data_IF_690043816684
#
_entry.id   IF_690043816684
#
_cell.length_a   1.000
_cell.length_b   1.000
_cell.length_c   1.000
_cell.angle_alpha   90.00
_cell.angle_beta   90.00
_cell.angle_gamma   90.00
#
_symmetry.space_group_name_H-M   'P 1'
#
loop_
_entity.id
_entity.type
_entity.pdbx_description
1 polymer ?
#
# COMPACT_ATOMS: atom_id res chain seq x y z
N UNK A 1 -3.70 50.14 0.54
CA UNK A 1 -3.47 49.01 1.98
C UNK A 1 -2.84 48.11 1.30
N UNK A 2 -1.18 47.87 1.10
CA UNK A 2 -0.33 46.50 0.43
C UNK A 2 -0.66 46.04 1.73
N UNK A 3 -1.09 44.56 1.61
CA UNK A 3 -1.17 43.64 2.45
C UNK A 3 0.52 42.79 2.53
N UNK A 4 0.81 43.02 3.33
CA UNK A 4 2.40 42.64 3.55
C UNK A 4 2.03 41.09 3.28
N UNK A 5 2.82 40.56 2.27
CA UNK A 5 2.89 39.41 1.95
C UNK A 5 4.01 38.58 3.02
N UNK A 6 4.02 38.44 3.96
CA UNK A 6 4.48 37.39 5.14
C UNK A 6 5.29 36.49 4.04
N UNK A 7 6.44 36.30 3.83
CA UNK A 7 6.87 35.16 2.86
C UNK A 7 7.06 34.31 3.81
N UNK A 8 6.00 33.36 3.51
CA UNK A 8 6.09 32.00 4.55
C UNK A 8 6.84 31.27 3.95
N UNK A 9 8.34 31.22 4.88
CA UNK A 9 9.34 30.47 4.29
C UNK A 9 8.64 29.06 4.97
N UNK A 10 8.43 27.72 3.84
CA UNK A 10 8.73 26.68 4.28
C UNK A 10 9.34 26.26 5.42
N UNK A 11 9.23 25.81 6.56
CA UNK A 11 9.26 24.72 7.28
C UNK A 11 9.50 23.65 7.45
N UNK A 12 10.66 22.77 7.43
CA UNK A 12 10.59 21.50 6.88
C UNK A 12 11.46 20.53 8.23
N UNK A 13 11.26 21.63 9.69
CA UNK A 13 12.37 20.79 10.64
C UNK A 13 10.70 20.06 11.28
N UNK A 14 10.94 18.60 11.67
CA UNK A 14 9.92 17.71 12.40
C UNK A 14 9.72 18.09 13.65
N UNK A 15 8.69 18.46 13.72
CA UNK A 15 8.26 18.52 15.45
C UNK A 15 8.63 17.22 16.33
N UNK A 16 9.09 17.64 17.91
CA UNK A 16 9.27 16.63 18.29
C UNK A 16 8.79 15.76 18.62
N UNK A 17 7.64 15.06 18.43
CA UNK A 17 6.93 14.20 18.39
C UNK A 17 6.97 13.31 16.91
N UNK A 18 7.15 14.06 16.12
CA UNK A 18 7.60 13.66 14.50
C UNK A 18 9.00 13.21 14.97
N UNK A 19 9.88 13.42 15.62
CA UNK A 19 11.33 12.90 15.58
C UNK A 19 10.92 11.52 16.54
N UNK A 20 10.05 11.93 17.61
CA UNK A 20 10.17 10.45 18.10
C UNK A 20 9.57 9.13 17.53
N UNK A 21 8.55 9.62 16.84
CA UNK A 21 7.93 8.88 16.18
C UNK A 21 8.94 8.06 15.41
N UNK A 22 9.64 9.08 14.46
CA UNK A 22 10.37 8.56 13.80
C UNK A 22 11.63 7.58 14.10
N UNK A 23 12.08 7.71 15.27
CA UNK A 23 13.14 7.32 16.16
C UNK A 23 12.74 5.99 16.22
N UNK A 24 11.26 5.60 16.85
CA UNK A 24 10.71 4.51 16.84
C UNK A 24 10.58 3.57 15.56
N UNK A 25 10.41 4.23 14.73
CA UNK A 25 10.03 3.33 13.35
C UNK A 25 11.71 2.65 12.86
N UNK A 26 12.45 3.72 13.20
CA UNK A 26 13.78 3.63 13.01
C UNK A 26 14.14 2.02 13.88
N UNK A 27 14.35 1.80 15.35
CA UNK A 27 14.83 0.89 15.93
C UNK A 27 13.57 -0.26 16.03
N UNK A 28 12.47 0.00 15.35
CA UNK A 28 11.57 -1.07 14.76
C UNK A 28 12.25 -1.97 13.96
N UNK A 29 12.68 -1.11 12.41
CA UNK A 29 13.20 -1.37 11.32
C UNK A 29 14.67 -2.39 11.54
N UNK A 30 15.64 -1.78 12.01
CA UNK A 30 16.95 -2.37 12.81
C UNK A 30 16.71 -3.36 13.68
N UNK A 31 15.43 -3.44 14.59
CA UNK A 31 16.04 -4.59 15.40
C UNK A 31 14.73 -5.57 15.07
N UNK A 32 13.83 -5.40 14.42
CA UNK A 32 12.56 -6.54 14.33
C UNK A 32 12.68 -7.12 12.43
N UNK A 33 12.79 -5.91 11.73
CA UNK A 33 12.74 -6.18 10.47
C UNK A 33 14.47 -6.25 9.72
N UNK A 34 15.34 -5.77 9.62
CA UNK A 34 16.75 -5.81 9.33
C UNK A 34 16.86 -7.41 9.27
N UNK A 35 17.12 -7.85 10.71
CA UNK A 35 17.37 -9.62 10.76
C UNK A 35 17.09 -10.48 10.32
N UNK A 36 15.74 -10.01 9.16
CA UNK A 36 14.74 -11.30 8.24
C UNK A 36 15.04 -10.46 6.93
N UNK A 37 15.47 -9.32 6.82
CA UNK A 37 15.49 -8.99 5.43
C UNK A 37 16.12 -9.92 4.39
N UNK A 38 17.05 -9.89 4.57
CA UNK A 38 17.49 -11.73 3.58
C UNK A 38 17.25 -12.80 3.25
N UNK A 39 16.15 -12.61 4.51
CA UNK A 39 15.49 -14.54 4.26
C UNK A 39 14.15 -14.09 3.58
N UNK A 40 13.50 -12.82 3.40
CA UNK A 40 12.66 -12.29 3.43
C UNK A 40 12.40 -12.15 1.90
N UNK A 41 13.64 -11.83 1.11
CA UNK A 41 13.84 -11.65 -0.03
C UNK A 41 13.93 -13.41 -0.72
N UNK A 42 15.42 -13.68 -0.12
CA UNK A 42 15.61 -14.82 -0.89
C UNK A 42 14.83 -16.09 -0.86
N UNK A 43 14.06 -16.27 -0.10
CA UNK A 43 12.75 -17.25 0.10
C UNK A 43 11.52 -17.01 -0.19
N UNK A 44 10.98 -15.46 -0.04
CA UNK A 44 10.00 -15.12 -0.93
C UNK A 44 9.27 -14.90 0.11
N UNK A 45 9.70 -15.01 1.64
CA UNK A 45 8.92 -15.24 2.49
C UNK A 45 8.22 -14.08 3.09
N UNK A 46 7.11 -14.36 3.15
CA UNK A 46 5.92 -12.93 3.64
C UNK A 46 6.08 -13.23 5.12
N UNK A 47 6.52 -11.75 6.01
CA UNK A 47 6.65 -11.80 7.10
C UNK A 47 6.10 -11.53 8.22
N UNK A 48 4.68 -12.61 8.45
CA UNK A 48 3.55 -12.41 9.10
C UNK A 48 3.99 -12.18 10.56
N UNK A 49 5.17 -12.39 10.83
CA UNK A 49 5.67 -12.37 12.83
C UNK A 49 5.52 -10.93 12.60
N UNK A 50 6.35 -9.91 11.78
CA UNK A 50 6.59 -8.92 11.51
C UNK A 50 5.45 -8.22 11.51
N UNK A 51 4.27 -8.22 10.67
CA UNK A 51 3.39 -7.53 10.96
C UNK A 51 2.36 -7.76 11.79
N UNK A 52 2.57 -8.85 12.16
CA UNK A 52 1.77 -8.71 13.81
C UNK A 52 2.28 -7.87 14.84
N UNK A 53 4.02 -7.69 14.86
CA UNK A 53 4.27 -7.41 15.72
C UNK A 53 4.24 -5.20 15.31
N UNK A 54 4.21 -5.12 14.20
CA UNK A 54 3.63 -3.86 13.91
C UNK A 54 1.86 -3.47 13.97
N UNK A 55 1.00 -4.22 14.36
CA UNK A 55 -0.13 -4.20 14.26
C UNK A 55 -0.28 -3.67 15.84
N UNK A 56 0.58 -4.21 17.07
CA UNK A 56 0.51 -4.13 17.68
C UNK A 56 1.68 -3.01 18.70
N UNK A 57 2.44 -2.19 17.73
CA UNK A 57 2.72 -0.87 17.57
C UNK A 57 1.67 -0.09 16.90
N UNK A 58 0.15 -0.05 16.22
CA UNK A 58 -0.58 1.26 15.80
C UNK A 58 0.31 1.16 14.29
N UNK A 59 1.25 0.74 14.17
CA UNK A 59 1.73 1.14 12.73
C UNK A 59 1.35 0.47 11.11
N UNK A 60 -0.15 -0.39 11.40
CA UNK A 60 -0.85 -0.53 10.52
C UNK A 60 -2.06 0.28 10.25
N UNK A 61 -2.47 1.29 11.47
CA UNK A 61 -3.72 2.39 11.30
C UNK A 61 -2.78 3.63 11.71
N UNK A 62 -1.57 3.99 11.19
CA UNK A 62 -0.91 5.93 11.62
C UNK A 62 -1.80 6.95 12.11
N UNK A 63 -2.38 6.71 10.75
CA UNK A 63 -2.93 8.46 10.49
C UNK A 63 -4.64 8.39 10.59
N UNK A 64 -5.09 7.46 10.99
CA UNK A 64 -5.99 7.45 11.55
C UNK A 64 -6.58 7.13 12.65
N UNK A 65 -7.91 8.46 13.03
CA UNK A 65 -8.10 8.81 13.97
C UNK A 65 -8.26 7.43 15.48
N UNK A 66 -7.92 7.73 16.81
CA UNK A 66 -8.38 6.92 17.19
C UNK A 66 -9.81 6.06 18.12
N UNK A 67 -11.14 6.54 17.75
CA UNK A 67 -12.20 6.57 17.34
C UNK A 67 -12.35 5.16 16.65
N UNK A 68 -11.66 4.90 15.70
CA UNK A 68 -11.67 3.76 14.72
C UNK A 68 -10.68 3.20 15.33
N UNK A 69 -9.96 3.05 15.89
CA UNK A 69 -8.52 2.00 16.05
C UNK A 69 -7.51 2.50 15.84
N UNK A 70 -7.25 3.23 14.92
CA UNK A 70 -5.86 3.64 14.77
C UNK A 70 -5.07 4.53 15.55
N UNK A 71 -4.08 5.04 15.44
CA UNK A 71 -2.91 5.38 16.03
C UNK A 71 -3.13 6.90 16.23
N UNK A 72 -3.81 7.65 15.86
CA UNK A 72 -3.85 9.22 15.65
C UNK A 72 -2.94 9.98 14.78
N UNK A 73 -2.11 9.72 14.66
CA UNK A 73 -0.65 10.33 14.01
C UNK A 73 -1.32 11.02 12.82
N UNK A 74 -0.22 11.63 11.99
CA UNK A 74 -0.75 12.37 10.41
C UNK A 74 -0.14 11.55 9.38
N UNK A 75 -0.45 11.95 8.32
CA UNK A 75 0.30 11.50 7.46
C UNK A 75 1.65 11.30 7.14
N UNK A 76 2.28 12.65 7.24
CA UNK A 76 3.87 12.61 7.67
C UNK A 76 4.14 11.40 8.34
N UNK A 77 4.05 11.75 9.53
CA UNK A 77 4.34 10.24 10.16
C UNK A 77 3.91 8.42 9.84
N UNK A 78 3.24 8.94 8.91
CA UNK A 78 2.75 6.90 8.28
C UNK A 78 4.37 6.81 7.05
N UNK A 79 4.68 8.06 6.04
CA UNK A 79 5.29 8.42 4.91
C UNK A 79 6.80 8.01 5.58
N UNK A 80 6.79 8.32 7.09
CA UNK A 80 8.18 7.99 8.06
C UNK A 80 8.09 6.46 8.11
N UNK A 81 6.89 6.20 8.51
CA UNK A 81 7.35 4.79 8.79
C UNK A 81 7.25 3.96 7.83
N UNK A 82 6.82 4.06 6.50
CA UNK A 82 7.09 3.51 5.16
C UNK A 82 8.78 3.91 4.25
N UNK A 83 9.39 5.04 4.67
CA UNK A 83 10.49 5.02 4.68
C UNK A 83 11.24 4.34 5.57
N UNK A 84 11.54 4.64 7.16
CA UNK A 84 12.12 3.81 7.91
C UNK A 84 12.34 2.57 7.89
N UNK A 85 11.16 1.83 7.25
CA UNK A 85 10.66 -0.10 7.28
C UNK A 85 11.55 -0.40 5.71
N UNK A 86 11.61 0.68 4.88
CA UNK A 86 12.11 0.33 3.29
C UNK A 86 13.72 0.83 3.49
N UNK A 87 14.39 1.25 4.33
CA UNK A 87 15.65 1.04 4.72
C UNK A 87 16.30 0.05 4.64
N UNK A 88 15.83 -1.13 4.93
CA UNK A 88 16.22 -2.05 5.78
C UNK A 88 15.47 -3.47 4.82
N UNK A 89 14.08 -3.19 4.43
CA UNK A 89 13.52 -4.17 4.13
C UNK A 89 12.14 -3.41 3.03
N UNK A 90 12.36 -3.34 1.81
CA UNK A 90 11.02 -2.93 0.67
C UNK A 90 9.74 -3.45 0.71
N UNK A 91 10.38 -4.67 0.97
CA UNK A 91 9.13 -5.57 1.44
C UNK A 91 8.23 -5.32 2.70
N UNK A 92 8.71 -4.67 3.79
CA UNK A 92 7.89 -4.88 4.67
C UNK A 92 7.15 -3.44 4.59
N UNK A 93 7.77 -2.38 4.08
CA UNK A 93 7.36 -1.15 3.66
C UNK A 93 6.17 -0.87 2.30
N UNK A 94 6.19 -2.05 1.73
CA UNK A 94 5.17 -1.69 0.98
C UNK A 94 4.03 -2.22 1.61
N UNK A 95 4.12 -3.75 2.33
CA UNK A 95 2.69 -4.14 3.07
C UNK A 95 2.33 -3.35 3.73
N UNK A 96 2.60 -2.61 4.49
CA UNK A 96 2.22 -1.10 5.27
C UNK A 96 1.44 -0.12 4.45
N UNK A 97 2.26 0.57 3.32
CA UNK A 97 1.80 1.27 2.25
C UNK A 97 0.73 0.55 1.63
N UNK A 98 0.27 -0.62 0.93
CA UNK A 98 -0.55 -0.98 0.32
C UNK A 98 -1.94 -1.14 1.42
N UNK A 99 -1.72 -1.71 2.89
CA UNK A 99 -2.73 -2.10 3.48
C UNK A 99 -3.44 -0.82 3.96
N UNK A 100 -2.63 -0.08 4.40
CA UNK A 100 -2.53 1.57 5.21
C UNK A 100 -3.81 2.32 3.83
N UNK A 101 -2.77 2.56 2.64
CA UNK A 101 -3.78 3.86 1.60
C UNK A 101 -4.59 3.24 0.68
N UNK A 102 -4.27 1.95 0.32
CA UNK A 102 -5.16 1.47 -0.98
C UNK A 102 -6.35 0.55 0.06
N UNK A 103 -6.38 -0.05 1.23
CA UNK A 103 -7.68 -0.73 0.99
C UNK A 103 -7.91 -0.04 2.73
N UNK A 104 -7.60 -0.07 3.98
CA UNK A 104 -8.00 1.02 4.88
C UNK A 104 -8.23 2.22 4.59
N UNK A 105 -7.70 3.69 4.09
CA UNK A 105 -8.00 4.80 3.80
C UNK A 105 -9.27 4.66 2.63
N UNK A 106 -9.19 3.97 1.77
CA UNK A 106 -10.76 4.11 1.11
C UNK A 106 -12.08 3.71 1.83
N UNK A 107 -11.84 2.80 2.62
CA UNK A 107 -13.12 2.51 3.85
C UNK A 107 -13.28 3.96 5.18
N UNK A 108 -12.22 4.16 5.20
CA UNK A 108 -12.53 5.03 6.43
C UNK A 108 -12.69 6.62 5.42
N UNK A 109 -12.80 7.24 4.16
CA UNK A 109 -13.37 7.69 3.64
C UNK A 109 -14.29 8.02 2.93
N UNK A 110 -14.48 6.43 2.51
CA UNK A 110 -16.37 6.24 1.69
C UNK A 110 -16.88 5.44 2.05
N UNK A 111 -16.66 4.82 3.15
CA UNK A 111 -17.66 3.62 3.49
C UNK A 111 -18.63 4.45 4.90
N UNK A 112 -19.89 3.48 4.81
CA UNK A 112 -20.59 3.83 5.65
C UNK A 112 -20.14 3.67 7.55
N UNK A 113 -20.61 4.39 8.37
CA UNK A 113 -20.89 4.09 9.38
C UNK A 113 -19.98 2.74 9.87
N UNK A 114 -21.38 1.61 9.50
CA UNK A 114 -21.09 0.36 10.01
C UNK A 114 -20.01 -0.59 9.04
N UNK A 115 -20.05 0.20 7.70
CA UNK A 115 -18.58 -0.53 7.53
C UNK A 115 -17.30 -0.34 8.02
N UNK A 116 -17.67 1.38 8.77
CA UNK A 116 -16.10 1.95 9.19
C UNK A 116 -15.68 0.97 10.56
N UNK A 117 -17.15 1.08 11.32
CA UNK A 117 -16.97 0.24 12.45
C UNK A 117 -16.75 -1.48 12.16
N UNK A 118 -17.08 -1.80 11.70
CA UNK A 118 -16.28 -3.22 11.16
C UNK A 118 -15.52 -3.67 10.51
N UNK A 119 -14.99 -2.74 10.10
CA UNK A 119 -13.72 -2.98 9.14
C UNK A 119 -12.26 -2.57 9.30
N UNK A 120 -12.36 -1.23 10.26
CA UNK A 120 -11.41 -0.43 10.38
C UNK A 120 -10.30 -0.58 11.88
N UNK A 121 -11.29 -0.73 12.57
CA UNK A 121 -10.54 -1.46 13.83
C UNK A 121 -9.69 -2.85 14.01
N UNK A 122 -10.25 -3.49 12.90
CA UNK A 122 -9.79 -4.52 12.67
C UNK A 122 -8.33 -4.80 11.54
N UNK A 123 -8.64 -3.82 10.91
CA UNK A 123 -7.27 -3.10 10.08
C UNK A 123 -6.17 -2.49 10.79
N UNK A 124 -6.79 -1.28 11.01
CA UNK A 124 -5.73 -0.60 12.14
C UNK A 124 -4.63 -1.80 12.99
N UNK A 125 -5.69 -2.14 13.84
CA UNK A 125 -5.23 -2.81 14.96
C UNK A 125 -4.20 -4.41 14.19
N UNK A 126 -4.03 -4.57 12.62
CA UNK A 126 -3.22 -5.46 12.21
C UNK A 126 -3.56 -7.01 12.06
N UNK A 127 -4.75 -7.19 13.22
CA UNK A 127 -5.54 -8.48 13.38
C UNK A 127 -6.15 -9.12 11.54
N UNK A 128 -6.62 -7.73 10.49
CA UNK A 128 -7.03 -8.02 9.91
C UNK A 128 -5.73 -7.45 8.31
N UNK A 129 -5.32 -8.09 7.54
CA UNK A 129 -4.52 -7.21 6.35
C UNK A 129 -5.86 -6.94 5.37
N UNK A 130 -5.06 -5.77 4.45
CA UNK A 130 -5.94 -5.19 3.65
C UNK A 130 -4.87 -5.27 2.10
N UNK A 131 -5.93 -5.31 0.97
CA UNK A 131 -5.34 -5.12 -0.29
C UNK A 131 -6.30 -4.61 -1.00
N UNK A 132 -5.81 -4.53 -2.42
CA UNK A 132 -6.51 -3.73 -3.56
C UNK A 132 -6.66 -3.81 -4.74
N UNK A 133 -7.89 -4.15 -5.49
CA UNK A 133 -7.97 -5.07 -6.58
C UNK A 133 -8.23 -4.32 -7.91
N UNK A 134 -7.53 -3.67 -8.73
CA UNK A 134 -7.50 -2.77 -9.75
C UNK A 134 -7.53 -3.06 -11.17
N UNK A 135 -5.94 -3.59 -10.76
CA UNK A 135 -5.66 -4.38 -12.31
C UNK A 135 -5.78 -5.36 -13.03
N UNK A 136 -6.34 -5.50 -14.01
CA UNK A 136 -6.53 -6.79 -14.81
C UNK A 136 -5.49 -7.06 -15.79
N UNK A 137 -5.76 -8.36 -16.40
CA UNK A 137 -4.85 -8.98 -17.55
C UNK A 137 -4.83 -7.86 -18.96
N UNK A 138 -5.81 -7.29 -19.05
CA UNK A 138 -5.95 -6.55 -20.11
C UNK A 138 -6.44 -4.49 -19.70
N UNK A 139 -6.29 -4.70 -18.30
CA UNK A 139 -6.63 -3.21 -17.94
C UNK A 139 -5.44 -2.73 -16.85
N UNK A 140 -4.10 -2.74 -17.49
CA UNK A 140 -3.04 -2.22 -16.49
C UNK A 140 -3.34 -0.72 -16.80
N UNK A 141 -2.31 -0.15 -17.56
CA UNK A 141 -2.09 1.48 -18.04
C UNK A 141 -3.85 1.76 -18.56
N UNK A 142 -4.72 1.44 -19.12
CA UNK A 142 -6.01 1.57 -19.40
C UNK A 142 -6.46 1.20 -18.21
N UNK A 143 -6.49 1.70 -17.00
CA UNK A 143 -7.59 1.11 -16.00
C UNK A 143 -8.83 1.31 -15.93
N UNK A 144 -9.33 1.87 -16.98
CA UNK A 144 -11.11 1.69 -17.05
C UNK A 144 -11.71 0.72 -18.57
N UNK A 145 -9.85 0.24 -18.58
CA UNK A 145 -10.99 -1.14 -19.83
C UNK A 145 -11.29 -2.36 -18.82
N UNK A 146 -11.04 -2.00 -17.65
CA UNK A 146 -11.87 -3.52 -16.85
C UNK A 146 -13.06 -4.67 -17.31
N UNK A 147 -13.03 -5.51 -17.48
CA UNK A 147 -13.86 -6.43 -17.63
C UNK A 147 -14.53 -7.09 -16.29
N UNK A 148 -13.78 -7.48 -15.22
CA UNK A 148 -14.53 -7.45 -13.84
C UNK A 148 -15.69 -7.40 -13.57
N UNK A 149 -16.91 -7.65 -13.83
CA UNK A 149 -18.07 -7.73 -13.52
C UNK A 149 -19.07 -7.48 -12.32
N UNK A 150 -19.82 -6.98 -11.72
CA UNK A 150 -20.15 -7.22 -10.23
C UNK A 150 -22.26 -6.82 -11.01
N UNK A 151 -22.87 -7.88 -11.19
CA UNK A 151 -24.29 -7.77 -10.88
C UNK A 151 -25.16 -7.96 -9.92
N UNK A 152 -26.49 -7.03 -9.79
CA UNK A 152 -27.29 -7.36 -8.59
C UNK A 152 -28.14 -8.35 -8.74
N UNK A 153 -28.03 -9.09 -7.85
CA UNK A 153 -28.78 -10.42 -7.65
C UNK A 153 -29.53 -10.35 -6.38
N UNK A 154 -30.99 -9.53 -6.59
CA UNK A 154 -31.59 -9.87 -5.18
C UNK A 154 -30.69 -9.01 -3.70
N UNK A 155 -30.82 -9.35 -2.62
CA UNK A 155 -30.07 -8.89 -1.52
C UNK A 155 -28.84 -8.67 -1.86
N UNK A 156 -27.80 -9.48 -2.99
CA UNK A 156 -26.58 -9.63 -2.67
C UNK A 156 -26.07 -8.48 -4.23
N UNK A 157 -24.78 -8.53 -4.32
CA UNK A 157 -24.25 -8.46 -6.05
C UNK A 157 -23.23 -9.71 -5.96
N UNK A 158 -23.14 -10.02 -7.60
CA UNK A 158 -22.53 -11.04 -8.05
C UNK A 158 -21.27 -10.59 -8.77
N UNK A 159 -20.07 -11.26 -8.37
CA UNK A 159 -19.18 -10.55 -8.95
C UNK A 159 -18.67 -11.97 -9.75
N UNK A 160 -17.88 -11.72 -10.91
CA UNK A 160 -17.35 -12.40 -12.37
C UNK A 160 -16.21 -11.63 -12.68
N UNK A 161 -14.71 -12.61 -12.98
CA UNK A 161 -13.65 -11.34 -13.25
C UNK A 161 -12.35 -12.33 -12.90
N UNK A 162 -11.63 -11.29 -12.95
CA UNK A 162 -10.17 -11.31 -12.02
C UNK A 162 -9.37 -10.21 -12.10
N UNK A 163 -8.45 -10.46 -11.04
CA UNK A 163 -7.37 -9.08 -11.00
C UNK A 163 -5.98 -9.30 -10.48
N UNK A 164 -5.36 -9.26 -11.18
CA UNK A 164 -3.81 -9.39 -10.98
C UNK A 164 -2.68 -8.59 -10.62
N UNK A 165 -1.64 -9.12 -10.17
CA UNK A 165 -0.32 -7.94 -9.28
C UNK A 165 -1.12 -7.66 -8.25
N UNK A 166 -1.99 -7.96 -7.18
CA UNK A 166 -2.27 -7.64 -6.12
C UNK A 166 -1.75 -7.44 -5.08
N UNK A 167 -0.99 -6.88 -4.23
CA UNK A 167 -0.28 -6.83 -2.77
C UNK A 167 -1.20 -7.24 -1.92
N UNK A 168 -0.35 -7.87 -1.06
CA UNK A 168 -0.43 -8.56 0.36
C UNK A 168 -1.73 -9.71 -0.09
N UNK A 169 -2.51 -9.57 -0.79
CA UNK A 169 -3.45 -10.93 -1.23
C UNK A 169 -2.83 -12.11 -0.64
N UNK A 170 -2.42 -12.59 -0.77
CA UNK A 170 -1.88 -14.33 -0.39
C UNK A 170 -2.28 -14.38 1.62
N UNK A 171 -2.37 -13.15 1.99
CA UNK A 171 -2.60 -12.99 3.15
C UNK A 171 -3.34 -11.98 3.74
N UNK A 172 -4.07 -11.34 2.61
CA UNK A 172 -5.19 -10.17 2.82
C UNK A 172 -6.67 -11.11 3.50
N UNK A 173 -7.44 -10.23 4.15
CA UNK A 173 -8.33 -10.48 4.87
C UNK A 173 -9.82 -9.77 4.26
N UNK A 174 -9.22 -8.76 4.04
CA UNK A 174 -10.12 -7.57 2.59
C UNK A 174 -9.35 -7.34 2.02
N UNK A 175 -10.66 -7.30 0.58
CA UNK A 175 -10.09 -6.47 -0.36
C UNK A 175 -10.96 -5.36 -1.09
N UNK A 176 -10.31 -4.11 -1.23
CA UNK A 176 -11.36 -3.33 -2.15
C UNK A 176 -11.15 -3.62 -3.52
N UNK A 177 -11.94 -4.44 -4.46
CA UNK A 177 -12.32 -4.16 -5.01
C UNK A 177 -13.13 -3.30 -6.47
N UNK A 178 -12.57 -2.95 -7.63
CA UNK A 178 -13.22 -2.20 -8.67
C UNK A 178 -13.99 -2.83 -9.63
N UNK A 179 -15.02 -3.12 -9.79
CA UNK A 179 -15.75 -3.90 -11.00
C UNK A 179 -16.97 -3.08 -11.36
N UNK A 180 -17.13 -3.70 -13.15
CA UNK A 180 -17.80 -2.88 -14.09
C UNK A 180 -19.43 -3.46 -13.52
N UNK A 181 -20.06 -2.38 -12.79
CA UNK A 181 -21.74 -2.00 -12.57
C UNK A 181 -22.77 -1.83 -13.56
N UNK A 182 -22.46 -0.73 -14.49
CA UNK A 182 -23.44 -0.64 -15.53
C UNK A 182 -22.58 -0.37 -16.94
N UNK A 183 -23.23 -0.24 -17.51
CA UNK A 183 -22.90 0.58 -19.29
C UNK A 183 -23.85 1.75 -19.65
N UNK A 184 -23.09 2.22 -19.74
CA UNK A 184 -24.24 3.70 -19.96
C UNK A 184 -23.36 4.43 -21.42
N UNK A 185 -24.12 5.52 -21.91
CA UNK A 185 -24.18 6.41 -23.20
C UNK A 185 -23.01 7.65 -22.49
N UNK A 186 -22.00 7.96 -23.30
CA UNK A 186 -21.37 8.92 -22.46
C UNK A 186 -22.14 10.43 -23.50
N UNK A 187 -21.57 11.35 -23.22
CA UNK A 187 -21.92 12.51 -24.06
C UNK A 187 -22.12 12.44 -25.28
N UNK A 188 -21.46 11.74 -25.84
CA UNK A 188 -21.60 11.68 -27.51
C UNK A 188 -22.34 10.24 -27.71
N UNK A 189 -22.96 9.72 -26.97
CA UNK A 189 -24.01 8.61 -27.32
C UNK A 189 -23.14 7.09 -27.48
N UNK A 190 -21.73 7.15 -27.17
CA UNK A 190 -20.69 5.86 -27.25
C UNK A 190 -21.19 4.81 -25.87
N UNK A 191 -20.85 3.81 -26.06
CA UNK A 191 -21.16 2.83 -24.61
C UNK A 191 -19.89 3.24 -24.14
N UNK A 192 -19.68 3.55 -22.67
CA UNK A 192 -18.94 3.45 -21.84
C UNK A 192 -19.63 2.68 -20.59
N UNK A 193 -18.39 2.26 -19.78
CA UNK A 193 -18.48 1.07 -18.51
C UNK A 193 -18.66 2.24 -17.42
N UNK A 194 -19.45 1.90 -16.32
CA UNK A 194 -19.30 2.71 -14.89
C UNK A 194 -18.57 1.55 -13.88
N UNK A 195 -17.83 1.88 -13.34
CA UNK A 195 -17.64 0.78 -12.19
C UNK A 195 -18.43 1.56 -10.54
N UNK A 196 -18.02 0.45 -9.90
CA UNK A 196 -18.32 0.53 -8.68
C UNK A 196 -17.14 -0.09 -7.97
N UNK A 197 -17.24 0.46 -6.41
CA UNK A 197 -16.11 -0.32 -5.35
C UNK A 197 -16.76 -1.09 -4.68
N UNK A 198 -16.04 -2.67 -4.20
CA UNK A 198 -16.43 -3.00 -3.06
C UNK A 198 -15.57 -3.33 -2.07
N UNK A 199 -16.23 -4.03 -1.12
CA UNK A 199 -15.59 -4.47 0.17
C UNK A 199 -15.60 -6.31 -0.44
N UNK A 200 -14.57 -6.79 -0.48
CA UNK A 200 -14.61 -8.60 -0.75
C UNK A 200 -13.90 -8.81 0.56
N UNK A 201 -14.62 -10.05 1.05
CA UNK A 201 -14.24 -10.75 2.15
C UNK A 201 -13.62 -12.04 2.10
N UNK A 202 -12.24 -12.42 2.08
CA UNK A 202 -11.72 -13.91 1.90
C UNK A 202 -12.40 -15.00 1.96
N UNK A 203 -13.47 -15.06 3.02
CA UNK A 203 -14.54 -15.97 2.98
C UNK A 203 -15.27 -15.93 2.40
N UNK A 204 -15.52 -15.09 1.28
CA UNK A 204 -16.98 -15.08 0.33
C UNK A 204 -16.75 -15.90 -0.68
N UNK A 205 -18.30 -16.38 -0.60
CA UNK A 205 -17.88 -17.62 -1.39
C UNK A 205 -17.62 -17.15 -3.12
N UNK A 206 -17.28 -17.95 -3.95
CA UNK A 206 -17.08 -17.77 -5.49
C UNK A 206 -15.37 -16.44 -4.98
N UNK A 207 -15.04 -16.49 -4.31
CA UNK A 207 -13.98 -15.57 -4.14
C UNK A 207 -12.52 -16.95 -3.93
N UNK A 208 -11.47 -16.35 -4.74
CA UNK A 208 -10.39 -17.40 -4.79
C UNK A 208 -9.19 -16.62 -4.53
N UNK A 209 -7.52 -16.84 -3.99
CA UNK A 209 -6.46 -16.15 -4.72
C UNK A 209 -5.73 -17.17 -5.56
N UNK A 210 -5.46 -16.62 -6.45
CA UNK A 210 -4.29 -17.11 -6.88
C UNK A 210 -2.88 -17.53 -6.45
N UNK A 211 -1.94 -17.67 -7.12
CA UNK A 211 -0.71 -18.33 -7.42
C UNK A 211 0.22 -17.11 -6.92
N UNK A 212 1.13 -17.05 -6.18
CA UNK A 212 1.73 -15.99 -5.84
C UNK A 212 2.75 -15.61 -7.49
N UNK A 213 3.00 -14.24 -7.68
CA UNK A 213 3.87 -13.71 -8.85
C UNK A 213 5.55 -14.54 -8.39
N UNK A 214 6.06 -14.61 -8.94
CA UNK A 214 8.23 -14.75 -9.04
C UNK A 214 8.19 -13.41 -9.35
N UNK A 215 8.47 -12.63 -8.85
CA UNK A 215 9.41 -11.44 -9.05
C UNK A 215 10.62 -11.01 -8.85
N UNK A 216 11.36 -9.95 -9.50
CA UNK A 216 12.38 -9.46 -9.67
C UNK A 216 13.06 -8.75 -8.13
N UNK A 217 12.21 -8.07 -7.79
CA UNK A 217 12.17 -7.90 -5.88
C UNK A 217 11.14 -7.71 -5.67
N UNK A 218 11.44 -6.91 -4.15
CA UNK A 218 10.29 -7.23 -3.66
C UNK A 218 9.52 -8.07 -3.14
N UNK A 219 10.54 -9.24 -3.31
CA UNK A 219 10.17 -10.57 -3.21
C UNK A 219 9.54 -11.31 -2.65
N UNK A 220 9.43 -11.01 -0.96
CA UNK A 220 8.40 -11.51 -0.04
C UNK A 220 6.84 -10.86 -0.13
N UNK A 221 7.08 -10.01 -0.23
CA UNK A 221 5.21 -9.24 -0.80
C UNK A 221 4.70 -10.01 -1.50
N UNK A 222 3.72 -10.81 -0.62
CA UNK A 222 2.77 -11.92 -1.43
C UNK A 222 1.98 -10.89 -2.72
N UNK A 223 1.95 -11.21 -4.01
CA UNK A 223 1.49 -10.42 -5.17
C UNK A 223 0.83 -11.91 -5.43
N UNK A 224 -0.73 -11.46 -5.90
CA UNK A 224 -1.55 -12.64 -6.29
C UNK A 224 -2.46 -12.74 -7.41
N UNK A 225 -2.78 -13.33 -7.68
CA UNK A 225 -4.16 -13.08 -8.98
C UNK A 225 -5.51 -13.07 -7.59
N UNK A 226 -6.11 -12.24 -7.82
CA UNK A 226 -7.82 -12.62 -7.58
C UNK A 226 -8.66 -13.08 -8.17
N UNK A 227 -9.61 -14.39 -8.08
CA UNK A 227 -10.31 -14.54 -9.20
C UNK A 227 -11.94 -14.71 -8.09
N UNK A 228 -12.90 -14.48 -9.52
CA UNK A 228 -14.49 -13.93 -8.83
C UNK A 228 -14.91 -15.42 -10.17
N UNK A 229 -15.41 -16.09 -9.26
CA UNK A 229 -16.39 -17.16 -10.12
C UNK A 229 -18.04 -17.00 -9.42
N UNK A 230 -18.93 -16.52 -9.71
CA UNK A 230 -20.03 -15.93 -9.16
C UNK A 230 -20.08 -15.52 -8.09
N UNK A 231 -19.20 -14.78 -7.20
CA UNK A 231 -18.57 -14.28 -6.22
C UNK A 231 -19.78 -13.58 -5.46
N UNK A 232 -20.21 -13.82 -4.44
CA UNK A 232 -21.91 -13.43 -3.91
C UNK A 232 -21.41 -13.04 -3.08
N UNK A 233 -21.30 -11.45 -2.54
CA UNK A 233 -21.47 -10.51 -1.70
C UNK A 233 -22.78 -9.62 -0.93
N UNK A 234 -22.79 -9.71 0.03
CA UNK A 234 -23.96 -8.47 0.56
C UNK A 234 -23.86 -7.44 0.08
N UNK A 235 -24.89 -6.97 -0.41
CA UNK A 235 -25.84 -5.80 -0.85
C UNK A 235 -25.18 -4.79 -0.61
N UNK A 236 -25.07 -4.45 0.69
CA UNK A 236 -23.98 -3.07 1.86
C UNK A 236 -22.71 -3.26 1.61
N UNK A 237 -21.99 -3.88 1.09
CA UNK A 237 -20.54 -4.29 0.93
C UNK A 237 -20.38 -3.30 -0.42
N UNK A 238 -21.33 -2.77 -1.20
CA UNK A 238 -20.82 -1.80 -2.22
C UNK A 238 -19.64 -0.46 -0.79
N UNK A 239 -19.04 -0.28 -1.76
CA UNK A 239 -17.97 1.17 -0.94
C UNK A 239 -18.10 2.04 -1.60
N UNK A 240 -18.74 3.15 -1.28
CA UNK A 240 -19.04 4.82 -1.79
C UNK A 240 -19.90 4.67 -2.99
N UNK A 241 -20.58 4.91 -3.68
CA UNK A 241 -21.42 5.56 -4.68
C UNK A 241 -21.41 4.72 -6.04
N UNK A 242 -22.37 3.99 -6.40
CA UNK A 242 -22.42 3.33 -7.45
C UNK A 242 -22.10 4.08 -8.73
N UNK A 243 -21.21 3.77 -9.60
CA UNK A 243 -20.92 3.85 -10.87
C UNK A 243 -19.73 5.22 -10.84
N UNK A 244 -19.37 5.26 -9.45
CA UNK A 244 -18.19 6.85 -9.04
C UNK A 244 -16.79 5.60 -8.62
N UNK A 245 -17.05 4.17 -8.88
CA UNK A 245 -15.81 3.29 -8.19
C UNK A 245 -14.54 3.51 -8.73
N UNK A 246 -14.17 3.78 -10.06
CA UNK A 246 -12.90 4.99 -10.56
C UNK A 246 -12.38 6.28 -10.20
N UNK A 247 -13.77 6.71 -9.94
CA UNK A 247 -13.16 8.00 -8.81
C UNK A 247 -12.58 7.79 -7.72
N UNK A 248 -13.32 6.66 -6.87
CA UNK A 248 -12.82 6.57 -5.47
C UNK A 248 -11.18 5.61 -5.75
N UNK A 249 -10.96 4.66 -7.02
CA UNK A 249 -9.64 4.08 -7.04
C UNK A 249 -8.30 5.59 -7.58
N UNK A 250 -8.79 6.69 -8.47
CA UNK A 250 -8.20 7.33 -8.64
C UNK A 250 -7.51 8.06 -7.30
N UNK A 251 -8.92 8.55 -6.84
CA UNK A 251 -8.87 9.42 -5.72
C UNK A 251 -7.36 8.15 -4.09
N UNK A 252 -7.65 7.23 -4.27
CA UNK A 252 -6.95 6.13 -3.46
C UNK A 252 -5.76 6.25 -3.77
N UNK A 253 -5.38 5.99 -5.75
CA UNK A 253 -3.97 6.33 -5.58
C UNK A 253 -3.15 7.40 -5.65
N UNK A 254 -3.99 8.33 -5.67
CA UNK A 254 -3.26 9.70 -4.95
C UNK A 254 -2.43 9.60 -3.63
N UNK A 255 -3.28 9.35 -2.84
CA UNK A 255 -2.70 8.75 -1.45
C UNK A 255 -1.38 7.86 -1.58
N UNK A 256 -1.62 6.60 -2.07
CA UNK A 256 -0.72 5.50 -2.42
C UNK A 256 0.34 6.07 -3.42
N UNK A 257 0.55 6.76 -4.13
CA UNK A 257 2.16 7.44 -4.59
C UNK A 257 2.44 7.88 -3.66
N UNK A 258 2.25 8.48 -2.57
CA UNK A 258 3.04 9.33 -1.14
C UNK A 258 3.74 8.31 -0.59
N UNK A 259 2.77 6.84 -0.07
CA UNK A 259 3.63 5.88 0.04
C UNK A 259 4.83 4.90 -0.46
N UNK A 260 4.45 4.99 -1.98
CA UNK A 260 5.23 4.55 -2.71
C UNK A 260 6.55 4.83 -3.27
N UNK A 261 6.48 6.44 -3.20
CA UNK A 261 7.56 7.99 -3.50
C UNK A 261 8.10 7.68 -1.94
N UNK A 262 8.06 7.10 -1.02
CA UNK A 262 8.57 6.85 0.50
C UNK A 262 8.90 5.50 0.32
N UNK A 263 8.60 4.65 -0.10
CA UNK A 263 9.09 3.26 -0.16
C UNK A 263 10.77 3.82 -1.25
N UNK A 264 10.13 3.83 -2.07
CA UNK A 264 11.57 4.30 -2.98
C UNK A 264 12.87 5.15 -2.46
N UNK A 265 12.30 5.91 -1.86
CA UNK A 265 13.40 6.84 -0.92
C UNK A 265 14.31 6.25 0.06
N UNK A 266 13.24 5.32 0.48
CA UNK A 266 13.95 4.39 2.26
C UNK A 266 14.99 3.42 1.46
N UNK A 267 14.70 2.75 0.12
CA UNK A 267 15.38 1.56 -0.40
C UNK A 267 16.98 2.69 -0.88
N UNK A 268 16.75 3.68 -1.81
CA UNK A 268 17.51 4.59 -1.66
C UNK A 268 18.37 4.89 -0.60
N UNK A 269 17.90 5.13 0.33
CA UNK A 269 18.89 5.98 1.35
C UNK A 269 19.73 4.64 2.39
N UNK A 270 18.65 3.21 2.05
CA UNK A 270 19.45 2.02 2.47
C UNK A 270 20.73 1.68 2.12
N UNK A 271 20.42 1.85 0.41
CA UNK A 271 21.40 1.32 -0.34
C UNK A 271 22.77 2.67 -0.43
N UNK A 272 22.32 3.30 -0.44
CA UNK A 272 23.48 4.19 0.08
C UNK A 272 24.08 4.07 1.17
N UNK A 273 23.45 4.01 2.56
CA UNK A 273 24.07 3.62 4.21
C UNK A 273 25.16 2.33 4.01
N UNK A 274 24.21 1.53 3.16
CA UNK A 274 25.28 0.14 3.21
C UNK A 274 26.38 0.61 2.22
N UNK A 275 26.47 1.21 1.08
CA UNK A 275 27.40 1.55 0.48
C UNK A 275 28.16 2.03 1.07
N UNK A 276 28.21 3.18 1.68
CA UNK A 276 29.09 4.38 2.28
C UNK A 276 30.01 3.07 3.73
N UNK A 277 29.18 2.21 4.33
CA UNK A 277 29.55 1.43 4.84
C UNK A 277 30.86 0.40 4.37
N UNK A 278 30.48 -0.19 3.20
CA UNK A 278 31.50 -1.39 2.67
C UNK A 278 32.74 -0.60 1.62
N UNK A 279 32.24 1.14 1.41
CA UNK A 279 33.49 1.37 0.53
C UNK A 279 34.29 1.81 1.52
N UNK A 280 34.43 2.08 2.83
CA UNK A 280 34.57 2.23 3.81
C UNK A 280 35.92 1.11 4.41
N UNK A 281 35.34 -0.22 4.38
CA UNK A 281 36.08 -1.25 5.03
C UNK A 281 36.76 -2.16 3.56
N UNK A 282 36.23 -1.89 2.52
CA UNK A 282 36.55 -2.78 1.45
C UNK A 282 37.92 -2.37 1.26
N UNK A 283 39.55 -3.17 0.96
CA UNK A 283 40.55 -2.30 0.43
C UNK A 283 41.03 -2.94 -0.83
N UNK A 284 41.38 -2.04 -1.33
CA UNK A 284 42.02 -2.63 -2.68
C UNK A 284 43.51 -1.94 -2.49
N UNK A 285 44.77 -2.36 -3.16
CA UNK A 285 46.26 -1.55 -3.17
C UNK A 285 46.72 -1.11 -1.96
N UNK A 286 45.87 -1.52 -0.69
CA UNK A 286 46.25 -1.72 1.00
C UNK A 286 45.84 -0.36 1.22
N UNK A 287 44.32 0.01 0.36
CA UNK A 287 43.90 1.24 1.41
C UNK A 287 42.18 1.24 1.14
N UNK A 288 41.37 1.71 1.84
CA UNK A 288 39.87 1.65 1.42
C UNK A 288 39.37 2.05 -0.02
N UNK A 289 38.68 1.35 -0.69
CA UNK A 289 37.99 1.98 -1.63
C UNK A 289 37.26 3.19 -1.92
N UNK A 290 36.86 3.75 -0.92
CA UNK A 290 36.78 4.91 -1.01
C UNK A 290 37.54 5.92 -1.02
N UNK A 291 39.00 5.66 -0.87
CA UNK A 291 39.95 7.07 -0.95
C UNK A 291 40.63 6.98 -2.54
N UNK A 292 40.29 6.05 -3.41
CA UNK A 292 40.37 5.82 -4.72
C UNK A 292 39.56 6.62 -5.94
N UNK A 293 40.26 7.42 -6.22
CA UNK A 293 40.20 8.84 -7.72
C UNK A 293 38.66 8.57 -8.68
N UNK A 294 38.92 7.02 -9.14
CA UNK A 294 37.77 6.60 -10.09
C UNK A 294 36.41 6.41 -8.92
N UNK A 295 36.53 6.18 -7.48
CA UNK A 295 35.19 6.28 -6.68
C UNK A 295 34.38 7.17 -6.59
N UNK A 296 35.20 7.98 -6.83
CA UNK A 296 35.04 9.60 -6.57
C UNK A 296 34.37 10.65 -8.03
N UNK A 297 34.57 10.03 -9.53
CA UNK A 297 34.35 11.06 -10.51
C UNK A 297 33.28 9.90 -11.40
N UNK A 298 32.85 8.74 -10.67
CA UNK A 298 32.29 7.81 -11.31
C UNK A 298 30.67 8.17 -11.43
N UNK A 299 30.88 9.24 -10.67
CA UNK A 299 29.06 10.12 -11.52
C UNK A 299 28.97 10.91 -12.37
N UNK A 300 30.08 11.20 -12.81
CA UNK A 300 30.53 12.12 -13.76
C UNK A 300 30.87 11.37 -15.63
N UNK A 301 30.37 10.10 -15.94
CA UNK A 301 30.36 9.02 -16.93
C UNK A 301 28.79 8.78 -16.83
#
# INVERSE_FOLDING_TARGET
ALLDKEDTVMDFTLSKQQQMVQKMYREFAENEVKPLAKKVDAEEYFPKETVEKMGKLGMMGIYFPTSVGGAGGDVLSYVMAVEELSKVCGTTGVIVSAHTSLCAAPIYENGTPEQKEKYLPKLCSGEWLGAFGLTEPGAGTDAQGQQTTAVEDGDYWVLNGSKIFITNAGYADVFIVIAVTDKVLDKKGRPTKQCSAFIVERTDPGFSVGKAEDKMGIRGSSTCELIFEDCRIPKDRMLGVRGKGFQLAMATLDGGRIGIASQALGIAEGALQETVAYVKERKQFGRSISCLLYTSDAADE
#
